data_IF_599276637620
#
_entry.id   IF_599276637620
#
_cell.length_a   1.000
_cell.length_b   1.000
_cell.length_c   1.000
_cell.angle_alpha   90.00
_cell.angle_beta   90.00
_cell.angle_gamma   90.00
#
_symmetry.space_group_name_H-M   'P 1'
#
loop_
_entity.id
_entity.type
_entity.pdbx_description
1 polymer ?
#
# COMPACT_ATOMS: atom_id res chain seq x y z
N UNK A 1 -0.54 8.59 1.18
CA UNK A 1 -0.60 8.24 -0.47
C UNK A 1 0.38 8.43 -0.88
N UNK A 2 0.85 7.38 -1.67
CA UNK A 2 2.18 7.44 -2.36
C UNK A 2 2.12 7.04 -4.22
N UNK A 3 3.18 6.95 -5.18
CA UNK A 3 2.78 6.35 -6.48
C UNK A 3 4.07 5.96 -6.21
N UNK A 4 4.09 4.61 -6.91
CA UNK A 4 5.34 3.98 -7.09
C UNK A 4 5.45 3.44 -9.19
N UNK A 5 6.54 4.11 -10.00
CA UNK A 5 6.45 3.46 -10.98
C UNK A 5 6.62 1.95 -11.36
N UNK A 6 6.24 1.11 -12.12
CA UNK A 6 6.34 0.11 -12.21
C UNK A 6 6.75 -0.47 -13.79
N UNK A 7 7.61 -0.75 -14.52
CA UNK A 7 7.40 -1.10 -15.52
C UNK A 7 7.54 -2.78 -15.99
N UNK A 8 7.41 -3.48 -16.79
CA UNK A 8 7.59 -4.95 -17.12
C UNK A 8 8.60 -5.11 -18.16
N UNK A 9 8.85 -5.80 -17.16
CA UNK A 9 10.65 -7.09 -17.66
C UNK A 9 10.51 -8.15 -19.08
N UNK A 10 11.74 -7.73 -19.88
CA UNK A 10 11.56 -8.64 -20.94
C UNK A 10 13.00 -9.53 -21.06
N UNK A 11 13.26 -10.51 -20.62
CA UNK A 11 14.12 -11.21 -20.89
C UNK A 11 14.39 -11.87 -22.20
N UNK A 12 15.50 -11.44 -23.23
CA UNK A 12 15.58 -12.41 -24.24
C UNK A 12 15.79 -13.83 -23.91
N UNK A 13 15.37 -14.92 -24.08
CA UNK A 13 15.88 -16.07 -24.43
C UNK A 13 17.37 -16.10 -24.73
N UNK A 14 18.31 -16.12 -24.19
CA UNK A 14 19.96 -15.66 -24.20
C UNK A 14 20.58 -16.37 -23.18
N UNK A 15 21.49 -17.53 -23.58
CA UNK A 15 21.53 -18.17 -22.06
C UNK A 15 21.15 -18.67 -20.83
N UNK A 16 20.47 -19.76 -20.13
CA UNK A 16 19.91 -20.15 -19.34
C UNK A 16 20.83 -19.81 -17.95
N UNK A 17 20.03 -19.66 -16.80
CA UNK A 17 21.19 -19.41 -15.64
C UNK A 17 22.83 -20.76 -15.55
N UNK A 18 23.63 -20.49 -15.60
CA UNK A 18 24.56 -21.45 -14.97
C UNK A 18 24.38 -21.88 -13.82
N UNK A 19 23.92 -23.30 -13.37
CA UNK A 19 23.76 -23.72 -11.97
C UNK A 19 24.39 -23.58 -10.69
N UNK A 20 25.70 -22.77 -10.62
CA UNK A 20 26.34 -22.87 -9.70
C UNK A 20 26.80 -21.27 -9.18
N UNK A 21 26.29 -19.67 -9.50
CA UNK A 21 26.57 -18.61 -9.14
C UNK A 21 24.96 -17.94 -8.48
N UNK A 22 25.53 -16.61 -8.00
CA UNK A 22 24.62 -16.03 -7.48
C UNK A 22 23.27 -15.71 -8.42
N UNK A 23 22.05 -15.24 -8.37
CA UNK A 23 21.18 -15.40 -8.96
C UNK A 23 21.65 -13.98 -9.86
N UNK A 24 22.31 -14.15 -11.10
CA UNK A 24 22.32 -12.56 -11.58
C UNK A 24 20.83 -12.05 -12.76
N UNK A 25 20.57 -10.43 -11.93
CA UNK A 25 19.53 -10.33 -12.19
C UNK A 25 20.08 -10.09 -13.69
N UNK A 26 19.09 -10.69 -14.99
CA UNK A 26 19.28 -9.94 -16.07
C UNK A 26 19.70 -8.55 -16.55
N UNK A 27 20.25 -8.20 -17.07
CA UNK A 27 20.26 -6.23 -17.58
C UNK A 27 19.15 -6.31 -18.87
N UNK A 28 18.08 -5.39 -17.64
CA UNK A 28 16.98 -4.57 -18.48
C UNK A 28 17.41 -3.66 -19.77
N UNK A 29 17.67 -4.16 -20.76
CA UNK A 29 17.99 -3.31 -21.54
C UNK A 29 16.78 -2.87 -22.74
N UNK A 30 15.80 -3.12 -22.61
CA UNK A 30 14.58 -2.64 -23.50
C UNK A 30 13.12 -2.45 -23.31
N UNK A 31 12.87 -1.22 -22.20
CA UNK A 31 11.17 -0.96 -21.27
C UNK A 31 10.59 -0.74 -22.73
N UNK A 32 10.28 -1.63 -23.74
CA UNK A 32 9.17 -1.23 -24.97
C UNK A 32 7.81 -0.72 -24.64
N UNK A 33 6.91 -1.04 -23.21
CA UNK A 33 6.13 -1.11 -23.18
C UNK A 33 5.35 -0.20 -22.19
N UNK A 34 6.20 0.64 -21.96
CA UNK A 34 6.25 1.73 -21.07
C UNK A 34 5.67 1.76 -19.36
N UNK A 35 5.64 2.69 -18.87
CA UNK A 35 5.63 2.89 -17.18
C UNK A 35 3.81 2.47 -16.91
N UNK A 36 3.18 2.06 -15.86
CA UNK A 36 2.38 2.15 -15.01
C UNK A 36 2.79 2.37 -13.61
N UNK A 37 1.73 3.33 -13.20
CA UNK A 37 1.89 3.86 -12.01
C UNK A 37 1.06 3.09 -10.85
N UNK A 38 1.22 2.40 -9.27
CA UNK A 38 0.46 2.39 -8.46
C UNK A 38 0.44 3.31 -7.87
N UNK A 39 -1.33 3.10 -7.37
CA UNK A 39 -1.31 4.37 -6.32
C UNK A 39 -1.72 3.89 -5.33
N UNK A 40 -1.63 4.33 -4.29
CA UNK A 40 -1.52 3.31 -3.05
C UNK A 40 -2.25 3.82 -1.56
N UNK A 41 -2.92 3.58 -0.86
CA UNK A 41 -3.31 3.75 0.39
C UNK A 41 -3.19 2.54 0.92
N UNK A 42 -2.62 3.28 2.69
CA UNK A 42 -2.79 2.27 3.61
C UNK A 42 -3.52 2.63 5.01
N UNK A 43 -4.22 1.84 5.23
CA UNK A 43 -5.33 2.39 6.47
C UNK A 43 -4.67 1.68 8.15
N UNK A 44 -4.28 2.81 8.67
CA UNK A 44 -3.25 2.24 9.62
C UNK A 44 -3.77 1.53 11.04
N UNK A 45 -5.36 2.19 10.59
CA UNK A 45 -5.95 1.48 12.10
C UNK A 45 -6.40 -0.07 11.69
N UNK A 46 -6.84 0.08 10.22
CA UNK A 46 -6.98 -1.84 9.80
C UNK A 46 -5.96 -2.43 9.33
N UNK A 47 -5.03 -1.45 9.57
CA UNK A 47 -3.43 -2.32 8.71
C UNK A 47 -4.12 -3.01 7.01
N UNK A 48 -4.51 -2.32 6.45
CA UNK A 48 -5.18 -2.74 5.45
C UNK A 48 -4.63 -1.72 4.05
N UNK A 49 -3.62 -2.37 3.09
CA UNK A 49 -2.67 -2.05 1.51
C UNK A 49 -4.20 -2.17 0.48
N UNK A 50 -4.23 -0.58 0.08
CA UNK A 50 -5.13 -0.88 -1.17
C UNK A 50 -4.98 0.24 -2.36
N UNK A 51 -4.91 -0.35 -3.26
CA UNK A 51 -4.33 0.79 -4.28
C UNK A 51 -4.89 0.58 -6.10
N UNK A 52 -4.81 1.14 -6.95
CA UNK A 52 -4.94 1.40 -8.38
C UNK A 52 -3.80 1.30 -9.24
N UNK A 53 -4.27 0.86 -9.89
CA UNK A 53 -2.83 1.33 -11.39
C UNK A 53 -4.08 2.21 -13.22
N UNK A 54 -2.69 3.38 -12.97
CA UNK A 54 -2.89 4.65 -13.67
C UNK A 54 -1.45 4.22 -14.51
N UNK A 55 -2.01 4.74 -15.49
CA UNK A 55 -0.95 5.17 -17.09
C UNK A 55 0.01 6.37 -16.89
N UNK A 56 -0.54 7.48 -15.74
CA UNK A 56 -0.04 8.30 -15.52
C UNK A 56 -0.20 8.69 -14.48
N UNK A 57 0.48 9.67 -13.74
CA UNK A 57 0.19 10.62 -12.32
C UNK A 57 -0.19 12.08 -12.92
N UNK A 58 -1.13 12.31 -13.43
CA UNK A 58 -1.86 13.45 -13.38
C UNK A 58 -2.15 14.15 -11.90
N UNK A 59 -3.11 15.25 -11.57
CA UNK A 59 -3.95 15.51 -10.63
C UNK A 59 -4.98 14.94 -11.11
N UNK A 60 -5.21 14.92 -11.87
CA UNK A 60 -7.08 14.03 -12.66
C UNK A 60 -6.80 12.97 -12.09
N UNK A 61 -5.80 12.02 -12.25
CA UNK A 61 -6.15 10.53 -11.87
C UNK A 61 -5.67 10.54 -10.34
N UNK A 62 -5.00 11.40 -9.45
CA UNK A 62 -4.80 11.33 -8.52
C UNK A 62 -6.20 11.87 -7.65
N UNK A 63 -7.07 12.79 -8.04
CA UNK A 63 -8.34 12.88 -7.84
C UNK A 63 -9.31 11.91 -7.88
N UNK A 64 -8.85 11.06 -8.78
CA UNK A 64 -9.87 9.97 -9.29
C UNK A 64 -9.60 8.60 -8.24
N UNK A 65 -8.26 8.50 -7.75
CA UNK A 65 -7.36 7.73 -6.80
C UNK A 65 -8.28 7.96 -5.33
N UNK A 66 -8.71 9.11 -5.12
CA UNK A 66 -9.19 9.75 -4.35
C UNK A 66 -10.77 9.56 -3.43
N UNK A 67 -11.55 10.00 -4.90
CA UNK A 67 -12.95 9.52 -4.92
C UNK A 67 -12.74 7.52 -4.55
N UNK A 68 -12.04 7.17 -5.10
CA UNK A 68 -12.00 5.53 -5.00
C UNK A 68 -11.75 5.52 -3.53
N UNK A 69 -10.77 5.76 -2.97
CA UNK A 69 -10.61 5.82 -1.62
C UNK A 69 -11.46 6.09 -0.64
N UNK A 70 -12.31 7.37 -0.99
CA UNK A 70 -13.26 7.86 0.00
C UNK A 70 -14.58 6.82 0.03
N UNK A 71 -14.82 6.45 -1.47
CA UNK A 71 -15.96 5.72 -1.35
C UNK A 71 -15.94 4.73 -0.68
N UNK A 72 -14.52 3.99 -0.22
CA UNK A 72 -14.34 2.26 0.53
C UNK A 72 -14.61 2.85 1.51
N UNK A 73 -14.62 4.18 2.38
CA UNK A 73 -14.71 4.85 3.54
C UNK A 73 -16.18 5.40 3.93
N UNK A 74 -17.11 5.24 3.09
CA UNK A 74 -17.91 6.05 2.70
C UNK A 74 -19.45 5.87 4.08
N UNK A 75 -19.07 5.13 5.30
CA UNK A 75 -19.86 4.88 6.38
C UNK A 75 -18.93 5.93 7.21
N UNK A 76 -18.11 5.87 7.29
CA UNK A 76 -16.69 6.50 8.06
C UNK A 76 -17.54 8.04 7.66
N UNK A 77 -17.05 8.76 8.83
CA UNK A 77 -17.25 10.36 8.67
C UNK A 77 -16.34 11.11 8.08
N UNK A 78 -15.16 11.89 8.65
CA UNK A 78 -14.28 12.87 7.98
C UNK A 78 -13.18 12.01 8.07
N UNK A 79 -12.47 11.28 7.03
CA UNK A 79 -11.28 10.82 6.38
C UNK A 79 -9.92 11.96 6.31
N UNK A 80 -9.16 11.03 6.88
CA UNK A 80 -7.74 11.96 6.72
C UNK A 80 -7.07 11.28 5.76
N UNK A 81 -6.55 11.82 4.50
CA UNK A 81 -5.46 11.34 3.70
C UNK A 81 -4.55 12.45 3.78
N UNK A 82 -3.69 11.33 4.87
CA UNK A 82 -1.93 11.68 4.81
C UNK A 82 -1.11 11.38 3.90
N UNK A 83 -0.31 12.08 2.88
CA UNK A 83 0.79 12.17 1.80
C UNK A 83 2.05 13.01 2.28
N UNK A 84 2.71 12.91 1.21
CA UNK A 84 4.18 13.68 0.98
C UNK A 84 3.18 15.14 0.36
N UNK A 85 4.05 16.21 1.09
CA UNK A 85 3.91 17.81 0.41
C UNK A 85 4.04 17.71 -1.10
N UNK A 86 3.72 17.39 -1.63
CA UNK A 86 3.74 17.14 -3.39
C UNK A 86 2.52 18.25 -4.04
N UNK A 87 3.32 19.07 -4.22
CA UNK A 87 2.08 19.90 -4.90
C UNK A 87 1.00 19.54 -5.97
N UNK A 88 0.84 18.29 -6.60
CA UNK A 88 0.19 17.02 -7.43
C UNK A 88 -1.00 16.61 -6.23
N UNK A 89 -0.77 16.88 -5.18
CA UNK A 89 -1.63 16.25 -4.62
C UNK A 89 -2.76 17.32 -3.76
N UNK A 90 -2.78 18.49 -4.35
CA UNK A 90 -3.08 19.71 -3.83
C UNK A 90 -3.49 20.78 -5.31
N UNK A 91 -3.97 20.23 -6.16
CA UNK A 91 -4.43 21.26 -7.14
C UNK A 91 -6.10 21.73 -6.87
N UNK A 92 -6.66 22.89 -6.89
CA UNK A 92 -7.69 23.08 -6.93
C UNK A 92 -8.86 22.36 -6.42
N UNK A 93 -9.19 21.48 -7.72
CA UNK A 93 -9.63 20.29 -7.75
C UNK A 93 -9.88 19.30 -6.51
N UNK A 94 -8.68 18.74 -6.19
CA UNK A 94 -8.87 18.10 -5.58
C UNK A 94 -9.18 19.01 -4.09
N UNK A 95 -8.57 20.35 -3.53
CA UNK A 95 -8.95 21.01 -2.28
C UNK A 95 -10.61 20.75 -2.21
N UNK A 96 -11.42 21.32 -3.09
CA UNK A 96 -12.24 21.81 -3.42
C UNK A 96 -13.21 20.34 -3.36
N UNK A 97 -12.86 19.39 -4.20
CA UNK A 97 -13.45 17.74 -4.13
C UNK A 97 -13.29 17.22 -2.43
N UNK A 98 -12.41 17.60 -1.76
CA UNK A 98 -11.46 17.50 -0.45
C UNK A 98 -12.96 17.94 0.23
N UNK A 99 -12.76 19.13 0.55
CA UNK A 99 -13.92 20.09 1.38
C UNK A 99 -15.55 19.68 1.14
N UNK A 100 -15.63 18.99 0.29
CA UNK A 100 -17.37 18.63 -0.11
C UNK A 100 -17.46 17.21 0.25
N UNK A 101 -16.40 16.45 0.41
CA UNK A 101 -16.48 14.93 0.75
C UNK A 101 -16.19 14.76 1.66
N UNK A 102 -16.15 15.60 3.13
CA UNK A 102 -15.68 15.35 4.59
C UNK A 102 -14.34 14.40 4.28
N UNK A 103 -13.62 15.07 3.52
CA UNK A 103 -12.07 14.32 3.21
C UNK A 103 -11.27 15.94 3.86
N UNK A 104 -10.04 15.75 4.67
CA UNK A 104 -8.47 16.38 5.12
C UNK A 104 -8.03 15.97 5.14
N UNK A 105 -7.16 16.94 3.71
CA UNK A 105 -5.90 16.24 3.05
C UNK A 105 -4.53 16.95 3.88
N UNK A 106 -3.92 16.17 4.55
CA UNK A 106 -3.02 16.25 5.53
C UNK A 106 -1.77 15.96 5.21
N UNK A 107 -0.50 17.12 4.55
CA UNK A 107 0.47 17.12 3.94
C UNK A 107 1.87 16.51 5.51
N UNK A 108 2.54 15.45 5.22
CA UNK A 108 3.45 15.56 6.20
C UNK A 108 4.35 16.62 5.93
N UNK A 109 5.18 17.06 7.27
CA UNK A 109 6.00 17.98 7.13
C UNK A 109 7.01 17.59 6.12
N UNK A 110 7.87 18.94 5.86
CA UNK A 110 9.05 18.77 5.09
C UNK A 110 10.24 18.45 5.57
N UNK A 111 11.20 17.68 4.69
CA UNK A 111 11.83 16.30 5.45
C UNK A 111 11.43 15.81 6.36
N UNK A 112 10.47 15.20 6.97
CA UNK A 112 9.71 13.76 7.57
C UNK A 112 9.42 12.92 6.90
N UNK A 113 10.08 12.48 5.59
CA UNK A 113 9.82 11.30 5.29
C UNK A 113 9.72 9.46 6.15
N UNK A 114 10.34 9.97 6.84
CA UNK A 114 9.84 8.38 8.12
C UNK A 114 8.54 8.62 8.49
N UNK A 115 7.58 9.50 8.41
CA UNK A 115 6.44 9.81 8.54
C UNK A 115 5.32 8.69 7.83
N UNK A 116 6.05 8.84 6.42
CA UNK A 116 5.35 8.36 5.25
C UNK A 116 5.22 7.12 5.75
N UNK A 117 4.55 6.06 5.49
CA UNK A 117 4.15 4.79 6.02
C UNK A 117 4.05 3.82 4.74
N UNK A 118 3.55 4.12 4.02
CA UNK A 118 3.24 4.23 2.85
C UNK A 118 4.25 3.69 1.62
N UNK A 119 5.44 4.40 1.89
CA UNK A 119 6.78 4.17 1.27
C UNK A 119 7.82 2.74 1.99
N UNK A 120 6.68 2.26 3.35
CA UNK A 120 7.72 1.12 3.73
C UNK A 120 6.83 -0.07 3.00
N UNK A 121 5.75 0.30 2.84
CA UNK A 121 4.54 -0.41 2.31
C UNK A 121 4.64 -0.39 0.87
N UNK A 122 5.34 0.61 0.06
CA UNK A 122 5.70 0.57 -1.55
C UNK A 122 7.57 -0.85 -1.40
N UNK A 123 8.02 -0.55 -0.66
CA UNK A 123 9.37 -1.18 -0.33
C UNK A 123 8.85 -2.46 -0.34
N UNK A 124 7.82 -3.14 0.46
CA UNK A 124 7.36 -4.83 0.73
C UNK A 124 6.74 -4.79 -1.26
N UNK A 125 5.83 -4.15 -1.84
CA UNK A 125 5.71 -4.52 -3.04
C UNK A 125 6.54 -4.32 -4.28
N UNK A 126 7.79 -3.80 -3.80
CA UNK A 126 8.99 -3.98 -4.79
C UNK A 126 10.02 -5.39 -4.49
N UNK A 127 9.94 -5.40 -3.48
CA UNK A 127 10.35 -6.51 -2.55
C UNK A 127 9.66 -7.98 -3.04
N UNK A 128 8.27 -8.42 -2.57
CA UNK A 128 7.44 -9.56 -2.70
C UNK A 128 6.52 -9.73 -4.64
N UNK A 129 6.81 -8.39 -5.35
CA UNK A 129 6.27 -8.24 -6.35
C UNK A 129 7.18 -8.69 -7.55
N UNK A 130 8.18 -6.96 -7.53
CA UNK A 130 8.62 -7.09 -8.13
C UNK A 130 10.49 -7.67 -8.82
N UNK A 131 10.69 -7.96 -7.51
CA UNK A 131 12.36 -8.38 -7.15
C UNK A 131 12.49 -9.93 -7.46
N UNK A 132 12.96 -10.60 -8.28
CA UNK A 132 13.02 -11.65 -8.88
C UNK A 132 12.04 -12.55 -9.94
N UNK A 133 11.36 -11.86 -10.71
CA UNK A 133 10.45 -11.40 -10.85
C UNK A 133 10.67 -11.49 -12.66
N UNK A 134 10.29 -11.85 -13.72
CA UNK A 134 10.18 -12.01 -15.24
C UNK A 134 8.38 -11.66 -15.63
N UNK A 135 7.86 -10.39 -15.33
CA UNK A 135 6.65 -10.29 -15.77
C UNK A 135 6.88 -9.64 -17.16
N UNK A 136 6.13 -10.40 -18.29
CA UNK A 136 6.64 -10.07 -20.07
C UNK A 136 5.34 -8.65 -20.18
N UNK A 137 4.29 -8.27 -19.23
CA UNK A 137 3.25 -7.52 -19.45
C UNK A 137 2.93 -7.03 -18.31
N UNK A 138 2.23 -5.70 -18.48
CA UNK A 138 1.96 -5.07 -17.06
C UNK A 138 0.56 -5.98 -16.37
N UNK A 139 -0.42 -6.64 -17.22
CA UNK A 139 -1.16 -7.09 -17.01
C UNK A 139 -0.87 -8.26 -15.39
N UNK A 140 0.21 -8.79 -16.19
CA UNK A 140 1.03 -9.91 -15.29
C UNK A 140 1.41 -9.30 -13.99
N UNK A 141 2.06 -7.86 -13.86
CA UNK A 141 2.25 -7.21 -12.73
C UNK A 141 1.25 -6.83 -12.15
N UNK A 142 0.24 -6.79 -12.50
CA UNK A 142 -1.57 -6.22 -12.05
C UNK A 142 -1.92 -7.11 -10.97
N UNK A 143 -1.77 -8.18 -11.88
CA UNK A 143 -2.14 -9.57 -11.48
C UNK A 143 -1.38 -10.48 -9.96
N UNK A 144 -0.08 -10.05 -9.91
CA UNK A 144 0.84 -10.60 -9.34
C UNK A 144 0.56 -9.47 -7.57
N UNK A 145 0.65 -8.19 -8.09
CA UNK A 145 0.10 -6.83 -7.08
C UNK A 145 -0.85 -7.20 -6.71
N UNK A 146 -2.23 -8.09 -7.34
CA UNK A 146 -3.55 -7.92 -6.54
C UNK A 146 -3.45 -9.46 -5.99
N UNK A 147 -2.96 -9.98 -6.23
CA UNK A 147 -2.73 -11.71 -5.41
C UNK A 147 -2.00 -11.46 -4.36
N UNK A 148 -0.79 -10.23 -4.16
CA UNK A 148 0.08 -9.77 -3.06
C UNK A 148 -0.89 -8.93 -2.02
N UNK A 149 -1.12 -8.40 -2.41
CA UNK A 149 -2.28 -7.42 -1.30
C UNK A 149 -3.50 -8.32 -0.79
N UNK A 150 -4.49 -9.08 -1.68
CA UNK A 150 -5.21 -10.16 -1.07
C UNK A 150 -4.35 -10.74 -0.35
N UNK A 151 -3.25 -11.21 -0.11
CA UNK A 151 -2.43 -12.35 0.89
C UNK A 151 -2.26 -11.27 2.17
N UNK A 152 -1.32 -10.21 1.79
CA UNK A 152 -1.13 -9.13 3.03
C UNK A 152 -2.20 -8.98 4.13
N UNK A 153 -3.23 -8.53 3.47
CA UNK A 153 -4.70 -8.06 3.82
C UNK A 153 -5.53 -9.15 4.79
N UNK A 154 -5.44 -9.80 4.25
CA UNK A 154 -5.63 -11.60 4.68
C UNK A 154 -4.78 -12.02 6.40
N UNK A 155 -3.72 -11.69 5.90
CA UNK A 155 -2.77 -12.11 7.11
C UNK A 155 -3.37 -10.97 8.07
N UNK A 156 -3.29 -9.39 7.66
CA UNK A 156 -3.26 -8.25 8.50
C UNK A 156 -4.59 -8.61 9.15
N UNK A 157 -5.22 -8.73 9.17
CA UNK A 157 -6.94 -9.48 9.42
C UNK A 157 -6.75 -10.22 10.47
N UNK A 158 -5.85 -11.12 9.80
CA UNK A 158 -6.06 -12.73 10.76
C UNK A 158 -5.33 -12.29 12.31
N UNK A 159 -3.88 -11.33 12.08
CA UNK A 159 -2.63 -10.74 12.91
C UNK A 159 -3.78 -10.27 13.69
N UNK A 160 -4.54 -8.92 13.72
CA UNK A 160 -5.58 -7.91 14.06
C UNK A 160 -6.46 -8.93 14.88
N UNK A 161 -7.22 -9.63 14.62
CA UNK A 161 -8.40 -10.48 14.95
C UNK A 161 -7.57 -11.02 16.42
N UNK A 162 -6.45 -11.90 16.25
CA UNK A 162 -5.49 -12.33 17.19
C UNK A 162 -5.18 -11.73 18.21
N UNK A 163 -4.41 -10.91 17.64
CA UNK A 163 -4.20 -9.38 19.02
C UNK A 163 -5.27 -9.31 19.71
N UNK A 164 -6.30 -8.84 19.00
CA UNK A 164 -7.53 -8.37 19.99
C UNK A 164 -8.15 -9.03 21.11
N UNK A 165 -8.07 -10.55 20.73
CA UNK A 165 -8.36 -11.74 21.21
C UNK A 165 -7.96 -11.58 22.23
N UNK A 166 -5.99 -12.14 22.12
CA UNK A 166 -5.38 -11.93 23.63
C UNK A 166 -5.26 -10.56 24.69
N UNK A 167 -5.58 -9.62 23.65
CA UNK A 167 -5.44 -8.69 24.61
C UNK A 167 -6.82 -8.55 25.99
N UNK A 168 -8.26 -9.17 25.04
CA UNK A 168 -9.61 -9.65 26.17
C UNK A 168 -8.85 -10.84 26.77
N UNK A 169 -8.52 -12.13 26.71
CA UNK A 169 -8.27 -12.80 27.45
C UNK A 169 -7.18 -12.35 28.41
N UNK A 170 -6.17 -11.73 27.92
CA UNK A 170 -5.27 -10.75 29.36
C UNK A 170 -6.32 -10.18 30.00
N UNK A 171 -7.30 -8.77 29.90
CA UNK A 171 -7.59 -8.12 30.70
C UNK A 171 -8.74 -9.16 31.62
N UNK A 172 -9.54 -10.29 31.00
CA UNK A 172 -10.06 -11.00 32.39
C UNK A 172 -9.70 -12.06 32.78
N UNK A 173 -8.28 -12.31 32.29
CA UNK A 173 -7.50 -13.17 33.53
C UNK A 173 -6.79 -11.87 34.24
N UNK A 174 -7.13 -10.86 34.18
CA UNK A 174 -6.55 -9.50 35.48
C UNK A 174 -7.60 -9.32 36.36
N UNK A 175 -8.71 -9.55 35.51
CA UNK A 175 -10.20 -9.06 36.58
C UNK A 175 -10.29 -10.11 37.28
N UNK A 176 -9.95 -11.97 36.93
CA UNK A 176 -10.40 -12.97 37.99
C UNK A 176 -9.18 -12.36 39.05
N UNK A 177 -7.98 -12.45 38.60
CA UNK A 177 -7.22 -12.38 39.72
C UNK A 177 -7.29 -11.44 40.71
N UNK A 178 -7.88 -9.93 40.82
CA UNK A 178 -7.87 -8.77 41.21
C UNK A 178 -9.80 -9.67 41.98
N UNK A 179 -10.58 -10.16 41.78
CA UNK A 179 -11.73 -10.66 42.14
C UNK A 179 -11.47 -11.71 43.00
N UNK A 180 -10.23 -12.12 43.11
CA UNK A 180 -9.81 -13.39 44.14
C UNK A 180 -9.16 -12.96 45.20
N UNK A 181 -8.26 -11.47 45.25
CA UNK A 181 -7.19 -10.94 45.59
C UNK A 181 -8.14 -10.21 46.98
N UNK A 182 -9.16 -9.73 46.35
CA UNK A 182 -10.02 -9.08 47.12
C UNK A 182 -11.33 -9.98 48.05
N UNK A 183 -11.68 -10.95 47.71
CA UNK A 183 -12.15 -12.16 48.32
C UNK A 183 -11.18 -13.04 49.19
N UNK A 184 -9.85 -12.54 49.50
CA UNK A 184 -8.97 -13.11 50.27
C UNK A 184 -8.49 -11.83 51.39
#
# INVERSE_FOLDING_TARGET
MSTGPYPPSRTRAGAGPHPAGPSASPANYRKGKGVRFFFGAYDVAKDQLNGRWYARKTGADILHFFRWVRRRYKEEGCIYLIMDNLKAHFTEDIRNWAKDNDVELAPIPTYASWLNLIEVEFRHINEFVMSNSDYQSHQEIEIACSAYLRRRNRDARRNFEQRRAEKEARRKRRARARRRARAA
#
